data_IF_778543903453
#
_entry.id   IF_778543903453
#
_cell.length_a   1.000
_cell.length_b   1.000
_cell.length_c   1.000
_cell.angle_alpha   90.00
_cell.angle_beta   90.00
_cell.angle_gamma   90.00
#
_symmetry.space_group_name_H-M   'P 1'
#
loop_
_entity.id
_entity.type
_entity.pdbx_description
1 polymer ?
#
# COMPACT_ATOMS: atom_id res chain seq x y z
N UNK A 1 -33.22 -37.78 21.28
CA UNK A 1 -34.33 -37.32 20.03
C UNK A 1 -33.71 -36.82 19.48
N UNK A 2 -33.18 -36.71 18.18
CA UNK A 2 -32.86 -36.19 17.26
C UNK A 2 -33.60 -36.01 15.56
N UNK A 3 -33.62 -35.19 15.23
CA UNK A 3 -34.52 -35.09 14.21
C UNK A 3 -34.05 -35.83 12.80
N UNK A 4 -34.74 -36.56 11.24
CA UNK A 4 -34.53 -37.04 10.84
C UNK A 4 -34.03 -36.24 9.57
N UNK A 5 -33.14 -36.67 8.97
CA UNK A 5 -31.85 -36.24 7.92
C UNK A 5 -32.79 -36.32 6.58
N UNK A 6 -33.28 -35.61 5.86
CA UNK A 6 -34.08 -35.12 4.11
C UNK A 6 -33.19 -35.42 3.38
N UNK A 7 -32.96 -36.52 2.68
CA UNK A 7 -32.11 -37.11 1.54
C UNK A 7 -32.33 -35.73 0.35
N UNK A 8 -31.78 -35.24 0.09
CA UNK A 8 -31.74 -33.67 -0.98
C UNK A 8 -31.38 -34.81 -2.22
N UNK A 9 -32.43 -34.99 -3.20
CA UNK A 9 -32.00 -35.69 -4.07
C UNK A 9 -31.56 -34.69 -5.18
N UNK A 10 -29.87 -35.25 -5.94
CA UNK A 10 -29.12 -34.73 -6.33
C UNK A 10 -29.76 -34.64 -7.95
N UNK A 11 -30.54 -33.26 -8.46
CA UNK A 11 -30.89 -33.02 -10.14
C UNK A 11 -29.69 -32.55 -11.05
N UNK A 12 -29.62 -33.57 -11.90
CA UNK A 12 -28.14 -33.17 -12.43
C UNK A 12 -28.48 -32.16 -14.35
N UNK A 13 -29.71 -31.18 -14.10
CA UNK A 13 -30.44 -30.78 -14.95
C UNK A 13 -29.42 -29.05 -14.49
N UNK A 14 -28.84 -28.71 -13.93
CA UNK A 14 -28.16 -27.51 -13.61
C UNK A 14 -27.23 -27.09 -13.78
N UNK A 15 -26.60 -27.52 -15.54
CA UNK A 15 -25.13 -27.23 -16.17
C UNK A 15 -25.63 -25.91 -16.97
N UNK A 16 -25.84 -24.74 -15.65
CA UNK A 16 -25.45 -23.55 -16.36
C UNK A 16 -24.20 -22.75 -17.21
N UNK A 17 -24.03 -23.01 -17.94
CA UNK A 17 -22.67 -22.38 -18.57
C UNK A 17 -22.36 -21.03 -18.27
N UNK A 18 -21.65 -21.12 -17.66
CA UNK A 18 -20.44 -19.85 -17.17
C UNK A 18 -19.31 -19.94 -17.77
N UNK A 19 -19.44 -19.25 -19.54
CA UNK A 19 -18.62 -19.15 -20.04
C UNK A 19 -17.62 -17.98 -19.34
N UNK A 20 -16.67 -18.26 -18.58
CA UNK A 20 -15.66 -17.22 -17.68
C UNK A 20 -14.80 -16.28 -19.04
N UNK A 21 -15.65 -15.67 -20.10
CA UNK A 21 -15.06 -14.64 -20.95
C UNK A 21 -14.02 -13.88 -19.66
N UNK A 22 -12.23 -14.40 -20.38
CA UNK A 22 -11.41 -13.56 -20.27
C UNK A 22 -11.49 -12.32 -20.67
N UNK A 23 -11.96 -11.41 -19.57
CA UNK A 23 -11.88 -9.87 -20.04
C UNK A 23 -10.19 -9.46 -20.27
N UNK A 24 -9.99 -9.80 -21.52
CA UNK A 24 -8.51 -9.27 -21.97
C UNK A 24 -8.66 -7.80 -21.56
N UNK A 25 -7.77 -7.21 -20.64
CA UNK A 25 -7.21 -5.89 -20.55
C UNK A 25 -7.40 -5.55 -21.82
N UNK A 26 -7.56 -4.70 -22.89
CA UNK A 26 -7.29 -4.38 -23.54
C UNK A 26 -6.36 -3.06 -22.96
N UNK A 27 -5.03 -3.17 -22.53
CA UNK A 27 -4.21 -2.24 -21.99
C UNK A 27 -3.93 -1.57 -23.24
N UNK A 28 -4.01 -0.18 -23.41
CA UNK A 28 -3.92 0.27 -24.64
C UNK A 28 -2.52 0.43 -24.46
N UNK A 29 -2.27 0.32 -26.05
CA UNK A 29 -0.51 0.20 -26.11
C UNK A 29 0.15 1.84 -26.02
N UNK A 30 -0.85 2.65 -25.92
CA UNK A 30 -0.14 4.05 -25.93
C UNK A 30 -1.31 4.97 -25.30
N UNK A 31 -0.46 5.04 -23.37
CA UNK A 31 -0.56 6.29 -22.76
C UNK A 31 0.02 6.24 -21.95
N UNK A 32 1.56 6.02 -22.22
CA UNK A 32 2.76 6.36 -21.35
C UNK A 32 3.29 7.67 -21.28
N UNK A 33 3.16 8.60 -22.88
CA UNK A 33 3.77 10.01 -22.66
C UNK A 33 2.78 11.00 -21.83
N UNK A 34 1.84 10.35 -21.66
CA UNK A 34 0.56 11.18 -21.10
C UNK A 34 0.30 10.92 -19.45
N UNK A 35 0.63 9.64 -19.13
CA UNK A 35 0.40 9.06 -17.87
C UNK A 35 1.44 8.95 -16.76
N UNK A 36 2.56 10.06 -17.48
CA UNK A 36 4.49 9.18 -16.64
C UNK A 36 3.88 9.98 -15.07
N UNK A 37 3.05 10.16 -14.30
CA UNK A 37 2.77 9.96 -13.10
C UNK A 37 1.96 8.54 -12.58
N UNK A 38 1.95 7.82 -13.72
CA UNK A 38 1.04 6.25 -12.99
C UNK A 38 2.53 5.17 -13.12
N UNK A 39 3.30 5.64 -12.82
CA UNK A 39 4.30 4.68 -12.67
C UNK A 39 5.54 5.09 -13.64
N UNK A 40 6.89 4.38 -13.82
CA UNK A 40 7.53 4.29 -14.76
C UNK A 40 7.73 4.20 -16.23
N UNK A 41 7.53 5.41 -16.57
CA UNK A 41 7.63 5.53 -18.13
C UNK A 41 8.60 4.43 -19.01
N UNK A 42 8.53 4.44 -20.38
CA UNK A 42 8.99 3.39 -20.95
C UNK A 42 10.67 4.03 -21.00
N UNK A 43 10.58 5.30 -20.88
CA UNK A 43 11.93 6.16 -20.84
C UNK A 43 12.38 5.62 -19.97
N UNK A 44 12.27 5.91 -18.78
CA UNK A 44 12.16 5.29 -16.98
C UNK A 44 13.21 4.18 -16.95
N UNK A 45 12.61 3.38 -17.45
CA UNK A 45 12.83 1.33 -17.67
C UNK A 45 14.13 1.52 -18.51
N UNK A 46 13.92 1.99 -19.66
CA UNK A 46 15.01 1.74 -21.02
C UNK A 46 16.07 2.55 -20.59
N UNK A 47 16.14 3.86 -20.38
CA UNK A 47 16.96 4.75 -20.08
C UNK A 47 17.92 4.90 -18.58
N UNK A 48 16.56 5.13 -17.87
CA UNK A 48 17.45 5.37 -15.80
C UNK A 48 17.41 4.52 -15.49
N UNK A 49 16.91 3.17 -15.97
CA UNK A 49 17.62 1.77 -15.39
C UNK A 49 18.65 1.20 -15.51
N UNK A 50 19.29 1.54 -16.82
CA UNK A 50 20.54 1.46 -17.71
C UNK A 50 21.80 1.61 -16.33
N UNK A 51 22.59 0.22 -16.43
CA UNK A 51 23.37 -0.25 -15.73
C UNK A 51 23.13 -0.23 -14.12
N UNK A 52 21.67 -0.55 -13.67
CA UNK A 52 21.33 -0.60 -12.70
C UNK A 52 21.19 -2.09 -12.25
N UNK A 53 21.39 -2.66 -11.29
CA UNK A 53 21.11 -4.12 -10.83
C UNK A 53 19.68 -4.13 -9.93
N UNK A 54 18.29 -5.04 -10.33
CA UNK A 54 17.36 -5.26 -9.49
C UNK A 54 17.73 -5.80 -8.23
N UNK A 55 17.41 -4.91 -7.24
CA UNK A 55 18.27 -5.83 -5.82
C UNK A 55 16.68 -6.19 -5.27
N UNK A 56 15.45 -6.01 -5.20
CA UNK A 56 14.29 -6.53 -4.16
C UNK A 56 13.07 -5.67 -4.98
N UNK A 57 12.11 -6.66 -4.32
CA UNK A 57 10.49 -6.16 -4.32
C UNK A 57 10.01 -6.33 -3.15
N UNK A 58 8.72 -5.14 -2.78
CA UNK A 58 8.27 -5.30 -1.49
C UNK A 58 6.76 -5.86 -1.90
N UNK A 59 6.09 -5.84 -0.73
CA UNK A 59 4.68 -6.51 -0.62
C UNK A 59 3.51 -5.58 -1.62
N UNK A 60 3.88 -4.77 -1.56
CA UNK A 60 3.09 -3.56 -3.14
C UNK A 60 3.36 -3.62 -4.29
N UNK A 61 4.90 -4.45 -4.86
CA UNK A 61 5.15 -4.70 -6.30
C UNK A 61 6.03 -3.58 -6.34
N UNK A 62 6.49 -2.88 -5.33
CA UNK A 62 7.48 -1.97 -5.71
C UNK A 62 8.82 -2.49 -6.08
N UNK A 63 9.85 -2.28 -7.16
CA UNK A 63 11.02 -2.56 -7.46
C UNK A 63 12.08 -1.76 -7.47
N UNK A 64 13.12 -2.18 -6.59
CA UNK A 64 14.27 -1.24 -5.93
C UNK A 64 15.25 -1.74 -6.60
N UNK A 65 16.47 -1.15 -7.15
CA UNK A 65 17.38 -0.93 -8.15
C UNK A 65 18.36 0.06 -7.51
N UNK A 66 19.70 -1.06 -7.83
CA UNK A 66 21.04 -0.42 -7.02
C UNK A 66 21.93 0.23 -8.23
N UNK A 67 22.26 1.07 -8.51
CA UNK A 67 23.89 1.22 -9.65
C UNK A 67 23.94 2.11 -9.60
N UNK A 68 25.59 2.25 -10.40
CA UNK A 68 26.41 3.85 -10.39
C UNK A 68 26.96 4.37 -9.26
N UNK A 69 27.50 5.15 -9.14
CA UNK A 69 28.01 5.88 -8.08
C UNK A 69 27.69 7.22 -8.10
N UNK A 70 26.99 8.00 -7.10
CA UNK A 70 26.67 9.21 -7.21
C UNK A 70 28.31 10.49 -7.26
N UNK A 71 27.93 11.39 -7.10
CA UNK A 71 29.11 12.07 -7.02
C UNK A 71 29.67 12.51 -5.71
N UNK A 72 29.42 11.60 -4.61
CA UNK A 72 30.43 11.18 -2.81
C UNK A 72 30.49 9.99 -3.12
N UNK A 73 30.71 8.97 -4.04
CA UNK A 73 31.17 7.62 -4.41
C UNK A 73 30.17 6.55 -3.68
N UNK A 74 28.86 6.93 -3.05
CA UNK A 74 28.34 6.13 -2.96
C UNK A 74 26.97 5.72 -4.07
N UNK A 75 26.49 4.30 -3.51
CA UNK A 75 25.69 3.65 -4.71
C UNK A 75 24.60 4.08 -4.70
N UNK A 76 23.90 4.66 -6.06
CA UNK A 76 22.54 5.32 -6.26
C UNK A 76 21.54 4.50 -6.26
N UNK A 77 20.62 4.74 -5.32
CA UNK A 77 19.22 3.66 -5.19
C UNK A 77 17.97 4.15 -5.63
N UNK A 78 17.40 3.52 -6.41
CA UNK A 78 16.31 3.87 -7.13
C UNK A 78 14.70 3.06 -6.80
N UNK A 79 13.64 3.53 -6.87
CA UNK A 79 12.21 2.51 -6.82
C UNK A 79 11.53 2.86 -7.90
N UNK A 80 11.38 1.90 -8.45
CA UNK A 80 10.02 2.01 -9.23
C UNK A 80 8.70 1.86 -8.66
N UNK A 81 7.66 2.27 -8.76
CA UNK A 81 6.53 2.08 -8.26
C UNK A 81 5.53 1.67 -8.74
N UNK A 82 4.55 0.38 -8.49
CA UNK A 82 3.49 -0.40 -9.39
C UNK A 82 2.44 0.55 -8.79
N UNK A 83 1.66 1.29 -10.22
CA UNK A 83 1.02 2.18 -9.81
C UNK A 83 1.12 3.57 -9.55
N UNK A 84 0.42 4.35 -8.84
CA UNK A 84 0.61 5.74 -8.58
C UNK A 84 1.71 6.42 -8.03
N UNK A 85 2.58 7.01 -8.51
CA UNK A 85 4.11 7.49 -7.68
C UNK A 85 3.86 8.61 -6.62
N UNK A 86 3.82 7.53 -5.64
CA UNK A 86 3.70 8.30 -4.39
C UNK A 86 4.74 7.82 -3.39
N UNK A 87 5.92 8.60 -2.77
CA UNK A 87 7.15 8.01 -1.77
C UNK A 87 6.38 7.58 -0.47
N UNK A 88 4.96 8.35 0.17
CA UNK A 88 4.45 7.63 0.99
C UNK A 88 4.37 6.08 0.99
N UNK A 89 4.02 5.43 -0.37
CA UNK A 89 3.64 3.86 -0.45
C UNK A 89 5.33 2.87 -0.22
N UNK A 90 6.45 3.87 -0.08
CA UNK A 90 7.52 2.72 0.66
C UNK A 90 7.43 2.53 1.62
N UNK A 91 7.55 1.18 2.41
CA UNK A 91 7.34 0.87 3.38
C UNK A 91 8.72 0.81 4.05
N UNK A 92 8.68 1.15 5.50
CA UNK A 92 9.94 1.87 6.46
C UNK A 92 11.27 1.23 6.14
N UNK A 93 11.11 0.18 6.08
CA UNK A 93 12.30 -1.14 5.43
C UNK A 93 12.94 -0.37 4.18
N UNK A 94 12.26 -0.42 3.27
CA UNK A 94 13.18 0.07 2.05
C UNK A 94 12.91 1.30 1.85
N UNK A 95 12.42 2.15 3.12
CA UNK A 95 12.50 3.47 3.33
C UNK A 95 13.83 3.48 3.47
N UNK A 96 14.89 2.87 4.92
CA UNK A 96 15.68 2.87 5.20
C UNK A 96 16.70 2.89 4.26
N UNK A 97 16.40 1.70 3.53
CA UNK A 97 18.04 0.97 2.71
C UNK A 97 17.73 2.03 1.52
N UNK A 98 16.89 2.87 1.34
CA UNK A 98 16.87 3.83 -0.08
C UNK A 98 17.11 5.19 0.73
N UNK A 99 17.48 5.54 1.42
CA UNK A 99 18.15 6.60 2.24
C UNK A 99 19.49 6.41 2.86
N UNK A 100 20.22 5.07 2.46
CA UNK A 100 21.23 4.67 3.26
C UNK A 100 21.07 4.86 4.47
N UNK A 101 20.15 4.29 5.12
CA UNK A 101 20.04 4.23 6.65
C UNK A 101 20.95 2.35 7.28
N UNK A 102 20.92 1.82 5.94
CA UNK A 102 20.94 0.49 6.33
C UNK A 102 21.84 -0.05 5.33
N UNK A 103 23.04 -0.55 4.89
CA UNK A 103 24.07 -0.98 4.19
C UNK A 103 23.46 -1.75 2.95
N UNK A 104 22.75 -2.90 3.81
CA UNK A 104 22.17 -3.94 2.97
C UNK A 104 20.77 -4.44 3.05
N UNK A 105 19.80 -4.65 1.94
CA UNK A 105 18.59 -4.92 2.06
C UNK A 105 18.23 -5.53 2.96
N UNK A 106 16.59 -5.38 3.41
CA UNK A 106 15.88 -4.77 4.53
C UNK A 106 15.68 -6.43 4.86
N UNK A 107 15.59 -7.28 3.91
CA UNK A 107 15.68 -8.85 4.83
C UNK A 107 17.08 -9.50 5.23
N UNK A 108 17.73 -8.74 5.60
CA UNK A 108 19.09 -9.20 5.89
C UNK A 108 19.58 -8.22 7.00
N UNK A 109 19.39 -6.95 6.65
CA UNK A 109 20.04 -6.02 7.32
C UNK A 109 18.74 -5.57 8.86
N UNK A 110 17.28 -6.05 8.48
CA UNK A 110 16.16 -5.55 9.80
C UNK A 110 16.27 -7.22 10.49
N UNK A 111 15.66 -6.61 11.60
CA UNK A 111 15.07 -7.85 12.61
C UNK A 111 13.31 -8.03 12.28
N UNK A 112 13.50 -9.30 12.29
CA UNK A 112 11.95 -9.59 12.37
C UNK A 112 10.90 -8.55 12.91
N UNK A 113 9.80 -8.34 12.15
CA UNK A 113 8.30 -7.80 12.42
C UNK A 113 8.26 -7.98 14.03
N UNK A 114 8.13 -6.74 15.08
CA UNK A 114 7.67 -7.24 16.64
C UNK A 114 5.94 -7.05 16.43
N UNK A 115 5.27 -7.51 17.42
CA UNK A 115 3.79 -8.46 17.37
C UNK A 115 3.23 -7.10 17.53
N UNK A 116 3.61 -5.90 17.93
CA UNK A 116 3.19 -4.57 18.15
C UNK A 116 3.21 -3.66 17.06
N UNK A 117 4.13 -3.44 15.81
CA UNK A 117 4.41 -3.38 14.69
C UNK A 117 2.92 -2.85 13.68
N UNK A 118 2.38 -2.05 13.37
CA UNK A 118 1.73 -1.87 12.64
C UNK A 118 2.11 -2.26 11.17
N UNK A 119 1.16 -2.66 10.23
CA UNK A 119 1.56 -2.43 8.95
C UNK A 119 1.93 -1.08 8.22
N UNK A 120 2.63 -0.90 6.95
CA UNK A 120 2.80 0.34 6.70
C UNK A 120 1.48 0.87 5.60
N UNK A 121 0.95 2.18 6.41
CA UNK A 121 0.00 2.35 5.11
C UNK A 121 0.60 3.57 4.71
N UNK A 122 0.44 4.04 3.70
CA UNK A 122 0.61 5.32 2.86
C UNK A 122 -0.52 6.26 3.34
N UNK A 123 0.40 8.05 3.19
CA UNK A 123 0.06 8.86 3.17
C UNK A 123 -1.43 9.05 2.80
N UNK A 124 -2.59 8.76 4.12
CA UNK A 124 -3.64 9.04 3.79
C UNK A 124 -4.17 10.96 3.73
N UNK A 125 -3.64 11.59 3.34
CA UNK A 125 -4.05 13.30 3.49
C UNK A 125 -4.84 13.79 2.02
N UNK A 126 -5.92 14.38 2.17
CA UNK A 126 -6.76 14.88 1.19
C UNK A 126 -7.84 13.70 0.64
N UNK A 127 -7.71 12.48 1.76
CA UNK A 127 -8.51 11.61 1.14
C UNK A 127 -9.59 11.34 2.08
N UNK A 128 -10.64 10.82 1.87
CA UNK A 128 -11.86 10.74 2.89
C UNK A 128 -11.12 9.82 4.51
N UNK A 129 -9.86 8.46 4.22
CA UNK A 129 -9.22 8.33 5.15
C UNK A 129 -8.38 8.83 5.84
N UNK A 130 -8.07 10.35 5.97
CA UNK A 130 -7.12 10.91 5.91
C UNK A 130 -7.66 11.28 7.97
N UNK A 131 -6.66 10.84 9.17
CA UNK A 131 -6.72 11.23 10.28
C UNK A 131 -6.96 12.95 10.39
N UNK A 132 -8.44 12.37 11.52
CA UNK A 132 -8.87 14.02 12.26
C UNK A 132 -8.66 13.77 13.65
N UNK A 133 -8.05 14.85 14.43
CA UNK A 133 -8.00 14.75 15.61
C UNK A 133 -9.00 14.80 16.51
N UNK A 134 -9.67 14.18 17.55
CA UNK A 134 -11.16 14.36 18.34
C UNK A 134 -11.27 16.02 18.63
N UNK A 135 -12.37 16.05 18.15
CA UNK A 135 -12.90 17.51 18.11
C UNK A 135 -12.91 18.83 17.09
N UNK A 136 -12.30 17.79 15.97
CA UNK A 136 -12.48 18.26 14.81
C UNK A 136 -13.99 17.97 14.17
N UNK A 137 -14.69 18.82 13.64
CA UNK A 137 -15.87 19.08 13.13
C UNK A 137 -16.43 17.56 12.23
N UNK A 138 -15.69 17.88 10.83
CA UNK A 138 -15.31 16.15 10.27
C UNK A 138 -15.04 15.23 10.68
N UNK A 139 -14.95 14.55 12.16
CA UNK A 139 -15.28 13.84 13.02
C UNK A 139 -16.30 13.50 14.05
N UNK A 140 -17.05 14.52 14.38
CA UNK A 140 -18.14 15.10 15.10
C UNK A 140 -17.99 15.90 16.32
N UNK A 141 -16.93 16.71 15.83
CA UNK A 141 -16.75 17.84 16.96
C UNK A 141 -16.41 17.31 18.76
N UNK A 142 -16.50 16.42 18.78
CA UNK A 142 -16.12 15.62 20.35
C UNK A 142 -14.80 15.91 20.21
N UNK A 143 -14.47 16.38 21.24
CA UNK A 143 -13.04 16.59 22.03
C UNK A 143 -12.92 15.76 23.08
N UNK A 144 -11.33 14.76 22.98
CA UNK A 144 -11.21 14.13 24.30
C UNK A 144 -11.57 15.06 25.43
N UNK A 145 -12.22 14.02 26.28
CA UNK A 145 -12.42 14.14 28.00
C UNK A 145 -11.07 14.91 28.62
N UNK A 146 -10.83 16.05 28.92
CA UNK A 146 -9.78 16.06 30.04
C UNK A 146 -10.29 16.19 31.42
N UNK A 147 -9.45 16.14 32.67
CA UNK A 147 -9.81 15.77 34.03
C UNK A 147 -10.27 16.73 34.39
N UNK A 148 -10.09 18.11 33.57
CA UNK A 148 -10.93 19.62 34.38
C UNK A 148 -11.98 19.93 33.70
N UNK A 149 -12.94 18.52 33.03
CA UNK A 149 -14.53 19.23 32.08
C UNK A 149 -15.09 19.20 33.22
N UNK A 150 -16.00 20.17 33.19
CA UNK A 150 -16.73 20.69 33.85
C UNK A 150 -18.06 19.36 33.91
N UNK A 151 -18.88 19.12 34.87
CA UNK A 151 -19.84 17.97 34.89
C UNK A 151 -21.23 19.13 35.12
N UNK A 152 -22.07 19.45 34.29
CA UNK A 152 -23.00 20.52 34.35
C UNK A 152 -24.38 19.46 35.40
N UNK A 153 -24.42 20.19 36.88
CA UNK A 153 -25.69 20.08 37.44
C UNK A 153 -26.59 20.14 37.17
N UNK A 154 -27.71 18.67 36.64
CA UNK A 154 -28.86 18.51 36.19
C UNK A 154 -29.92 18.39 37.53
N UNK A 155 -31.18 19.45 37.65
CA UNK A 155 -32.15 18.96 38.35
C UNK A 155 -32.69 18.06 38.24
N UNK A 156 -32.99 16.97 39.16
CA UNK A 156 -34.53 16.34 38.80
C UNK A 156 -35.83 16.81 39.38
N UNK A 157 -36.86 17.08 38.09
CA UNK A 157 -38.01 17.50 38.34
C UNK A 157 -39.51 17.01 39.49
#
# INVERSE_FOLDING_TARGET
MLPPQRRQRYDPRLKGAAAAGKRRRIMGINLNPFTWWNGASWGTMLYGLRGMTQVGTDSLGNVYYQGGKDGSGRARRWVIYEGANDASRVPPEWFSWLHHHIDDVPDRALPAPRPWQKPPVPNMTGTPLAYRPSGALEKGGKRAAATGDYEAWTPEG
#
